data_IF_294007119302
#
_entry.id   IF_294007119302
#
_cell.length_a   1.000
_cell.length_b   1.000
_cell.length_c   1.000
_cell.angle_alpha   90.00
_cell.angle_beta   90.00
_cell.angle_gamma   90.00
#
_symmetry.space_group_name_H-M   'P 1'
#
loop_
_entity.id
_entity.type
_entity.pdbx_description
1 polymer ?
#
# COMPACT_ATOMS: atom_id res chain seq x y z
N UNK A 1 -36.38 13.14 -0.49
CA UNK A 1 -35.25 12.96 1.02
C UNK A 1 -35.30 11.28 1.49
N UNK A 2 -36.67 10.74 2.05
CA UNK A 2 -36.49 9.51 2.62
C UNK A 2 -36.13 8.75 1.87
N UNK A 3 -37.13 8.54 0.94
CA UNK A 3 -36.74 7.73 -0.60
C UNK A 3 -35.22 7.56 -0.53
N UNK A 4 -34.88 8.48 -1.00
CA UNK A 4 -33.78 8.67 -1.38
C UNK A 4 -32.78 7.98 -0.16
N UNK A 5 -33.04 8.59 0.96
CA UNK A 5 -31.74 7.75 2.09
C UNK A 5 -32.35 6.55 2.30
N UNK A 6 -33.47 5.69 1.96
CA UNK A 6 -33.75 4.80 2.12
C UNK A 6 -33.60 3.39 1.07
N UNK A 7 -33.09 3.87 -0.16
CA UNK A 7 -32.51 3.65 -1.45
C UNK A 7 -30.82 3.36 -1.21
N UNK A 8 -30.22 4.45 -0.95
CA UNK A 8 -28.99 4.63 0.11
C UNK A 8 -28.54 3.77 0.59
N UNK A 9 -29.50 3.48 1.96
CA UNK A 9 -29.01 2.68 2.93
C UNK A 9 -29.12 0.99 2.34
N UNK A 10 -30.32 0.47 1.54
CA UNK A 10 -30.46 -0.19 1.09
C UNK A 10 -29.11 -0.66 0.10
N UNK A 11 -28.31 0.00 -0.88
CA UNK A 11 -27.69 -0.12 -1.57
C UNK A 11 -26.21 -0.58 -0.42
N UNK A 12 -26.15 0.39 0.40
CA UNK A 12 -24.98 -0.22 1.60
C UNK A 12 -25.36 -1.22 2.20
N UNK A 13 -26.81 -1.67 2.35
CA UNK A 13 -26.47 -2.46 3.43
C UNK A 13 -26.71 -3.93 2.35
N UNK A 14 -26.93 -3.98 0.69
CA UNK A 14 -26.53 -5.24 -0.12
C UNK A 14 -25.21 -5.36 -0.28
N UNK A 15 -24.28 -4.56 -0.74
CA UNK A 15 -23.64 -4.32 -1.65
C UNK A 15 -22.06 -3.72 -0.98
N UNK A 16 -22.01 -3.05 0.22
CA UNK A 16 -20.52 -2.72 1.51
C UNK A 16 -20.98 -3.87 2.54
N UNK A 17 -22.18 -3.89 3.46
CA UNK A 17 -21.98 -5.16 4.07
C UNK A 17 -22.35 -6.05 3.37
N UNK A 18 -23.29 -5.94 2.66
CA UNK A 18 -23.71 -8.01 2.22
C UNK A 18 -22.61 -8.56 1.41
N UNK A 19 -20.94 -8.20 1.20
CA UNK A 19 -20.21 -8.29 0.59
C UNK A 19 -19.03 -8.66 0.82
N UNK A 20 -18.75 -7.78 2.33
CA UNK A 20 -17.88 -7.99 2.93
C UNK A 20 -17.56 -8.98 3.57
N UNK A 21 -16.00 -9.80 3.85
CA UNK A 21 -15.70 -11.22 4.65
C UNK A 21 -16.16 -10.60 5.90
N UNK A 22 -17.57 -12.09 6.53
CA UNK A 22 -17.42 -11.70 8.06
C UNK A 22 -16.28 -12.00 8.87
N UNK A 23 -15.36 -12.84 8.92
CA UNK A 23 -13.88 -13.10 9.47
C UNK A 23 -13.53 -11.60 9.76
N UNK A 24 -13.35 -10.75 9.02
CA UNK A 24 -12.49 -9.70 9.78
C UNK A 24 -13.47 -8.56 9.85
N UNK A 25 -14.40 -8.52 10.19
CA UNK A 25 -15.36 -7.28 10.66
C UNK A 25 -15.20 -7.00 11.77
N UNK A 26 -14.95 -7.88 12.61
CA UNK A 26 -14.63 -7.05 14.27
C UNK A 26 -13.16 -6.90 14.22
N UNK A 27 -12.30 -6.38 13.10
CA UNK A 27 -10.84 -6.48 13.56
C UNK A 27 -10.97 -4.64 13.27
N UNK A 28 -9.77 -4.23 13.74
CA UNK A 28 -9.46 -2.79 13.85
C UNK A 28 -9.93 -2.09 12.62
N UNK A 29 -10.51 -0.94 12.74
CA UNK A 29 -10.90 -0.34 11.43
C UNK A 29 -12.25 -1.21 10.51
N UNK A 30 -12.54 -1.61 10.62
CA UNK A 30 -13.14 -2.81 9.66
C UNK A 30 -14.72 -3.32 9.33
N UNK A 31 -14.97 -2.80 10.67
CA UNK A 31 -16.66 -2.44 11.17
C UNK A 31 -17.18 -1.47 10.22
N UNK A 32 -16.37 -0.37 9.67
CA UNK A 32 -17.40 0.84 8.90
C UNK A 32 -16.45 0.95 7.67
N UNK A 33 -17.19 0.85 6.52
CA UNK A 33 -16.50 1.28 5.30
C UNK A 33 -16.55 3.10 5.50
N UNK A 34 -16.53 3.51 6.11
CA UNK A 34 -16.56 5.22 6.61
C UNK A 34 -14.99 5.43 7.08
N UNK A 35 -14.11 4.42 7.48
CA UNK A 35 -13.10 4.96 7.91
C UNK A 35 -12.00 5.31 7.22
N UNK A 36 -11.90 4.68 6.18
CA UNK A 36 -10.41 4.98 4.96
C UNK A 36 -11.17 6.23 4.48
N UNK A 37 -12.27 6.78 4.19
CA UNK A 37 -12.42 8.46 3.77
C UNK A 37 -12.63 9.59 5.08
N UNK A 38 -12.70 9.26 6.13
CA UNK A 38 -12.26 9.86 7.42
C UNK A 38 -11.24 10.02 7.57
N UNK A 39 -10.10 8.84 7.74
CA UNK A 39 -8.81 8.93 7.62
C UNK A 39 -8.12 9.74 6.45
N UNK A 40 -8.42 9.54 5.23
CA UNK A 40 -7.99 10.07 3.83
C UNK A 40 -8.42 11.67 4.23
N UNK A 41 -9.62 11.78 4.57
CA UNK A 41 -10.03 13.27 4.24
C UNK A 41 -9.11 14.19 5.76
N UNK A 42 -8.67 13.34 6.44
CA UNK A 42 -8.16 13.97 7.92
C UNK A 42 -6.49 13.87 7.40
N UNK A 43 -5.44 12.88 6.70
CA UNK A 43 -4.47 13.44 6.11
C UNK A 43 -4.45 14.28 5.00
N UNK A 44 -5.14 14.17 4.17
CA UNK A 44 -5.23 15.35 3.22
C UNK A 44 -4.92 17.01 3.49
N UNK A 45 -5.98 17.14 4.84
CA UNK A 45 -6.35 18.30 5.33
C UNK A 45 -5.25 18.58 5.96
N UNK A 46 -3.87 17.84 6.62
CA UNK A 46 -2.95 17.67 7.42
C UNK A 46 -1.89 18.15 6.69
N UNK A 47 -1.54 17.41 5.63
CA UNK A 47 -0.39 17.30 4.41
C UNK A 47 -0.56 18.89 3.34
N UNK A 48 -1.61 18.95 3.15
CA UNK A 48 -1.78 20.31 2.21
C UNK A 48 -2.11 21.50 2.18
N UNK A 49 -2.36 21.38 4.22
CA UNK A 49 -3.16 22.75 4.50
C UNK A 49 -2.84 23.07 6.20
N UNK A 50 -3.32 22.34 6.76
CA UNK A 50 -3.41 22.52 8.53
C UNK A 50 -1.61 22.35 8.82
N UNK A 51 -0.63 20.89 8.32
CA UNK A 51 0.37 20.75 8.71
C UNK A 51 1.50 22.02 8.20
N UNK A 52 1.22 22.14 6.03
CA UNK A 52 2.45 23.48 6.43
C UNK A 52 1.57 24.67 6.71
N UNK A 53 0.63 25.03 7.10
CA UNK A 53 0.12 26.37 7.68
C UNK A 53 0.93 26.53 9.01
N UNK A 54 0.70 25.58 9.75
CA UNK A 54 1.36 25.17 11.28
C UNK A 54 3.53 25.50 11.05
N UNK A 55 3.54 24.84 10.07
CA UNK A 55 5.30 24.69 9.81
C UNK A 55 5.98 25.77 9.53
N UNK A 56 4.91 27.01 8.79
CA UNK A 56 5.32 27.97 8.37
C UNK A 56 6.40 28.77 9.08
N UNK A 57 5.74 29.45 10.24
CA UNK A 57 6.93 30.35 11.35
C UNK A 57 8.03 28.96 12.46
N UNK A 58 7.88 28.22 11.68
CA UNK A 58 8.59 26.93 12.98
C UNK A 58 9.88 26.43 12.02
N UNK A 59 10.67 26.26 12.96
CA UNK A 59 11.78 25.49 12.45
C UNK A 59 11.77 24.11 11.77
N UNK A 60 12.30 23.37 10.91
CA UNK A 60 11.92 22.08 10.91
C UNK A 60 12.34 20.92 12.14
N UNK A 61 11.49 20.22 12.58
CA UNK A 61 11.41 19.39 13.92
C UNK A 61 12.78 18.09 13.80
N UNK A 62 13.33 17.72 14.56
CA UNK A 62 14.29 17.08 14.76
C UNK A 62 13.77 15.92 15.07
N UNK A 63 13.21 15.12 14.10
CA UNK A 63 12.83 13.46 14.83
C UNK A 63 13.59 12.39 14.20
N UNK A 64 14.62 12.23 14.35
CA UNK A 64 15.72 11.56 14.21
C UNK A 64 15.62 10.40 14.97
N UNK A 65 15.29 10.36 16.35
CA UNK A 65 14.74 8.90 17.37
C UNK A 65 13.84 8.58 16.82
N UNK A 66 12.40 9.58 16.40
CA UNK A 66 11.36 9.28 16.01
C UNK A 66 10.92 8.21 14.92
N UNK A 67 12.13 8.68 13.89
CA UNK A 67 12.32 8.52 11.97
C UNK A 67 13.25 7.27 12.71
N UNK A 68 14.13 7.01 13.13
CA UNK A 68 14.75 5.22 13.60
C UNK A 68 14.28 4.72 14.20
N UNK A 69 13.17 4.48 14.93
CA UNK A 69 12.20 3.62 15.74
C UNK A 69 10.72 3.22 15.01
N UNK A 70 10.64 4.29 13.88
CA UNK A 70 9.32 4.16 13.00
C UNK A 70 9.84 3.29 11.93
N UNK A 71 11.44 3.35 11.03
CA UNK A 71 11.81 2.75 9.90
C UNK A 71 11.95 1.50 10.29
N UNK A 72 12.84 1.02 12.07
CA UNK A 72 12.51 -0.02 12.40
C UNK A 72 11.09 -1.00 12.30
N UNK A 73 9.96 -0.18 12.83
CA UNK A 73 8.97 -1.01 13.35
C UNK A 73 8.75 -1.73 11.64
N UNK A 74 9.30 -0.59 10.87
CA UNK A 74 8.18 -0.62 9.29
C UNK A 74 9.15 -1.84 8.71
N UNK A 75 10.59 -1.89 8.94
CA UNK A 75 11.49 -3.25 8.62
C UNK A 75 10.85 -4.53 9.12
N UNK A 76 10.24 -4.26 10.66
CA UNK A 76 9.92 -5.74 10.98
C UNK A 76 8.37 -6.51 10.82
N UNK A 77 7.80 -5.37 10.58
CA UNK A 77 6.15 -5.47 9.84
C UNK A 77 6.40 -5.87 8.61
N UNK A 78 7.43 -5.28 7.93
CA UNK A 78 7.21 -5.55 6.64
C UNK A 78 7.76 -7.46 6.10
N UNK A 79 8.52 -7.61 7.38
CA UNK A 79 9.11 -9.24 7.72
C UNK A 79 8.34 -10.20 7.79
N UNK A 80 7.54 -9.39 8.99
CA UNK A 80 6.48 -9.90 9.30
C UNK A 80 5.63 -11.21 8.34
N UNK A 81 5.11 -9.80 7.39
CA UNK A 81 4.24 -9.95 6.00
C UNK A 81 4.76 -10.86 4.85
N UNK A 82 6.21 -10.77 4.94
CA UNK A 82 6.82 -11.45 4.39
C UNK A 82 6.95 -12.56 4.33
N UNK A 83 7.16 -13.22 5.24
CA UNK A 83 7.40 -14.83 6.42
C UNK A 83 5.78 -15.30 6.29
N UNK A 84 4.71 -14.36 6.52
CA UNK A 84 3.20 -14.87 6.20
C UNK A 84 3.27 -15.41 5.17
N UNK A 85 3.27 -14.32 4.22
CA UNK A 85 3.22 -14.41 2.69
C UNK A 85 3.75 -15.98 2.04
N UNK A 86 4.92 -16.02 2.68
CA UNK A 86 5.82 -17.36 2.32
C UNK A 86 5.33 -18.39 2.63
N UNK A 87 5.22 -18.59 4.03
CA UNK A 87 4.94 -19.46 4.51
C UNK A 87 3.51 -20.57 4.27
N UNK A 88 2.62 -19.28 4.26
CA UNK A 88 1.22 -20.05 4.22
C UNK A 88 0.73 -19.79 3.12
N UNK A 89 1.51 -19.37 1.97
CA UNK A 89 1.18 -19.18 0.43
C UNK A 89 1.89 -19.24 -0.87
N UNK A 90 3.02 -18.82 -0.72
CA UNK A 90 3.81 -18.37 -2.31
C UNK A 90 5.03 -19.10 -2.27
N UNK A 91 5.27 -20.37 -0.96
CA UNK A 91 6.48 -21.43 -1.28
C UNK A 91 5.77 -22.75 -1.04
N UNK A 92 5.18 -22.74 -1.66
CA UNK A 92 4.60 -24.33 -2.70
C UNK A 92 3.19 -24.70 -1.83
N UNK A 93 1.99 -23.79 -1.63
CA UNK A 93 0.74 -23.76 -1.51
C UNK A 93 -0.01 -23.22 -2.20
N UNK A 94 0.14 -22.14 -2.75
CA UNK A 94 -0.54 -20.96 -3.88
C UNK A 94 -0.17 -21.13 -5.32
N UNK A 95 -1.00 -21.64 -6.26
CA UNK A 95 -0.76 -21.44 -7.79
C UNK A 95 -0.08 -19.83 -7.87
N UNK A 96 0.84 -19.68 -8.99
CA UNK A 96 1.35 -18.79 -8.91
C UNK A 96 0.17 -17.52 -9.59
N UNK A 97 -0.51 -18.25 -10.85
CA UNK A 97 -1.51 -17.46 -11.79
C UNK A 97 -2.82 -18.04 -11.28
N UNK A 98 -4.14 -17.27 -10.79
CA UNK A 98 -5.57 -17.43 -10.63
C UNK A 98 -5.77 -18.24 -9.21
N UNK A 99 -4.58 -18.08 -8.09
CA UNK A 99 -5.15 -18.61 -7.04
C UNK A 99 -5.99 -17.85 -6.44
N UNK A 100 -7.42 -18.56 -5.89
CA UNK A 100 -8.71 -17.97 -5.51
C UNK A 100 -8.45 -17.85 -4.33
N UNK A 101 -9.18 -16.32 -3.30
CA UNK A 101 -9.64 -17.03 -1.65
C UNK A 101 -9.72 -18.11 -1.23
N UNK A 102 -9.57 -18.55 -0.07
CA UNK A 102 -10.06 -19.26 0.65
C UNK A 102 -10.64 -18.57 1.93
N UNK A 103 -12.22 -18.70 1.65
CA UNK A 103 -13.44 -18.76 2.41
C UNK A 103 -13.74 -18.81 3.40
N UNK A 104 -12.67 -20.19 4.21
CA UNK A 104 -13.32 -20.92 4.77
C UNK A 104 -12.90 -20.56 6.25
N UNK A 105 -13.41 -20.79 7.40
CA UNK A 105 -12.62 -20.45 8.86
C UNK A 105 -12.28 -21.05 9.41
N UNK A 106 -11.28 -22.07 8.39
CA UNK A 106 -9.95 -22.40 8.94
C UNK A 106 -8.89 -21.97 9.53
N UNK A 107 -8.22 -21.84 10.49
CA UNK A 107 -7.20 -21.78 11.25
C UNK A 107 -6.58 -21.19 10.17
N UNK A 108 -5.80 -21.95 8.80
CA UNK A 108 -4.67 -21.40 7.84
C UNK A 108 -5.84 -19.91 7.14
N UNK A 109 -6.70 -20.35 6.62
CA UNK A 109 -7.42 -19.43 5.61
C UNK A 109 -7.47 -17.64 6.60
N UNK A 110 -7.47 -17.91 8.09
CA UNK A 110 -7.77 -16.83 9.02
C UNK A 110 -6.40 -16.05 9.31
N UNK A 111 -5.11 -16.97 9.14
CA UNK A 111 -3.72 -16.56 8.97
C UNK A 111 -3.41 -15.56 8.20
N UNK A 112 -4.09 -16.87 7.15
CA UNK A 112 -3.69 -15.34 5.73
C UNK A 112 -4.28 -14.41 5.98
N UNK A 113 -5.82 -14.13 5.68
CA UNK A 113 -6.42 -12.99 6.22
C UNK A 113 -5.63 -11.92 7.31
N UNK A 114 -5.39 -12.10 8.10
CA UNK A 114 -5.11 -11.57 9.30
C UNK A 114 -3.24 -11.04 8.55
N UNK A 115 -3.01 -11.77 7.84
CA UNK A 115 -1.53 -11.41 6.91
C UNK A 115 -2.11 -9.92 6.24
N UNK A 116 -2.92 -10.31 5.88
CA UNK A 116 -3.60 -9.21 4.57
C UNK A 116 -4.06 -8.21 5.20
N UNK A 117 -4.50 -8.38 6.58
CA UNK A 117 -4.84 -6.89 7.43
C UNK A 117 -4.12 -6.17 8.44
N UNK A 118 -2.77 -7.22 8.42
CA UNK A 118 -1.34 -6.72 9.09
C UNK A 118 -0.82 -5.45 7.87
N UNK A 119 -1.12 -6.08 6.27
CA UNK A 119 -0.50 -5.36 5.48
C UNK A 119 -1.28 -4.12 4.97
N UNK A 120 -2.48 -4.31 5.59
CA UNK A 120 -3.24 -2.71 5.61
C UNK A 120 -3.02 -1.76 6.96
N UNK A 121 -2.45 -2.43 7.62
CA UNK A 121 -2.44 -1.46 8.96
C UNK A 121 -0.80 -0.83 8.75
N UNK A 122 -0.02 -1.46 7.66
CA UNK A 122 1.35 -0.81 7.21
C UNK A 122 1.19 0.24 6.51
N UNK A 123 0.15 -0.31 5.49
CA UNK A 123 -0.21 0.58 4.96
C UNK A 123 -0.79 2.23 5.51
N UNK A 124 -1.31 2.14 7.05
CA UNK A 124 -2.48 3.03 7.00
C UNK A 124 -1.17 3.89 8.02
N UNK A 125 -0.01 2.76 7.95
CA UNK A 125 1.03 3.82 8.84
C UNK A 125 2.26 4.35 8.11
N UNK A 126 1.99 3.73 6.92
CA UNK A 126 3.25 4.15 5.52
C UNK A 126 2.63 6.02 5.18
N UNK A 127 1.25 6.22 5.72
CA UNK A 127 1.06 7.68 5.58
C UNK A 127 1.60 8.56 6.49
N UNK A 128 2.19 8.05 7.67
CA UNK A 128 3.32 8.61 8.29
C UNK A 128 4.13 9.04 7.89
N UNK A 129 4.54 8.22 6.68
CA UNK A 129 6.30 9.17 5.61
C UNK A 129 5.38 10.53 5.11
N UNK A 130 4.52 10.91 5.21
CA UNK A 130 4.28 12.18 4.60
C UNK A 130 4.13 13.12 5.42
N UNK A 131 3.91 13.14 6.95
CA UNK A 131 3.45 13.88 8.02
C UNK A 131 4.71 14.20 8.50
N UNK A 132 5.54 13.37 8.84
CA UNK A 132 7.07 13.31 8.96
C UNK A 132 7.57 14.52 7.97
N UNK A 133 7.70 14.11 6.35
CA UNK A 133 7.71 15.10 5.30
C UNK A 133 7.59 16.82 5.88
N UNK A 134 6.24 16.72 6.40
CA UNK A 134 5.64 18.41 6.44
C UNK A 134 6.43 19.10 7.67
N UNK A 135 6.46 18.06 8.59
CA UNK A 135 6.90 18.43 10.12
C UNK A 135 8.56 18.66 9.59
N UNK A 136 9.51 18.29 8.61
CA UNK A 136 11.21 18.52 8.56
C UNK A 136 10.85 19.40 7.34
N UNK A 137 9.81 19.72 6.91
CA UNK A 137 10.09 21.00 5.81
C UNK A 137 10.60 20.57 4.43
N UNK A 138 10.37 19.31 4.10
CA UNK A 138 10.77 18.47 3.24
C UNK A 138 9.58 18.46 1.74
N UNK A 139 9.49 19.35 1.20
CA UNK A 139 7.86 19.74 0.99
C UNK A 139 8.05 18.87 -0.66
N UNK A 140 9.33 19.58 -1.44
CA UNK A 140 10.02 18.43 -2.55
C UNK A 140 9.80 16.84 -2.26
N UNK A 141 9.21 16.24 -1.53
CA UNK A 141 9.42 15.12 -0.73
C UNK A 141 7.69 14.58 -0.52
N UNK A 142 6.84 15.49 -0.66
CA UNK A 142 5.67 15.81 -1.02
C UNK A 142 5.33 16.07 -2.19
N UNK A 143 4.98 14.96 -3.29
CA UNK A 143 4.86 14.98 -4.95
C UNK A 143 3.43 14.47 -4.96
N UNK A 144 2.55 14.53 -6.06
CA UNK A 144 1.98 14.34 -6.67
C UNK A 144 1.92 12.83 -6.29
N UNK A 145 2.93 12.31 -6.88
CA UNK A 145 3.05 10.49 -7.07
C UNK A 145 2.92 10.02 -5.27
N UNK A 146 3.85 10.54 -4.46
CA UNK A 146 3.79 9.68 -3.49
C UNK A 146 2.05 10.08 -2.45
N UNK A 147 1.88 11.17 -3.12
CA UNK A 147 0.33 11.02 -2.17
C UNK A 147 -0.49 10.37 -2.48
N UNK A 148 -0.60 10.45 -3.83
CA UNK A 148 -1.50 9.47 -4.98
C UNK A 148 -1.14 7.65 -4.56
N UNK A 149 0.08 7.72 -4.50
CA UNK A 149 0.59 6.01 -4.53
C UNK A 149 0.00 5.63 -2.74
N UNK A 150 0.46 6.25 -1.90
CA UNK A 150 -0.07 6.29 0.21
C UNK A 150 -1.27 5.89 -0.06
N UNK A 151 -2.37 7.18 -0.46
CA UNK A 151 -3.96 7.23 -0.60
C UNK A 151 -4.08 5.87 -1.15
N UNK A 152 -3.37 5.87 -2.64
CA UNK A 152 -4.04 4.40 -3.24
C UNK A 152 -4.30 3.27 -2.57
N UNK A 153 -2.95 3.11 -2.13
CA UNK A 153 -2.70 1.66 -1.32
C UNK A 153 -3.03 1.25 0.02
N UNK A 154 -3.32 2.43 0.67
CA UNK A 154 -4.26 2.42 1.84
C UNK A 154 -5.84 2.09 1.63
N UNK A 155 -6.39 2.96 0.73
CA UNK A 155 -7.50 2.36 0.05
C UNK A 155 -7.96 1.18 0.03
N UNK A 156 -6.79 0.88 -1.33
CA UNK A 156 -6.93 -0.61 -1.84
C UNK A 156 -6.89 -1.54 -0.53
N UNK A 157 -6.05 -1.81 -0.03
CA UNK A 157 -5.57 -2.63 1.17
C UNK A 157 -6.78 -2.81 2.10
N UNK A 158 -7.62 -1.35 2.23
CA UNK A 158 -8.73 -1.91 2.79
C UNK A 158 -9.81 -2.50 2.59
N UNK A 159 -9.90 -2.09 1.25
CA UNK A 159 -10.88 -3.34 0.21
C UNK A 159 -10.61 -4.50 0.07
N UNK A 160 -9.13 -4.82 -0.24
CA UNK A 160 -8.43 -6.55 0.06
C UNK A 160 -9.24 -7.35 1.58
N UNK A 161 -8.95 -6.35 2.44
CA UNK A 161 -9.40 -7.12 3.47
C UNK A 161 -10.32 -7.02 3.98
N UNK A 162 -11.41 -6.31 3.27
CA UNK A 162 -12.71 -6.49 3.62
C UNK A 162 -13.61 -7.16 2.67
N UNK A 163 -12.65 -6.89 1.07
CA UNK A 163 -13.88 -7.79 0.10
C UNK A 163 -13.00 -9.07 -0.65
N UNK A 164 -11.80 -9.13 -0.03
CA UNK A 164 -11.05 -10.20 -0.99
C UNK A 164 -9.72 -10.63 -0.26
N UNK A 165 -9.65 -11.19 1.39
CA UNK A 165 -8.38 -11.27 2.47
C UNK A 165 -7.99 -12.37 1.87
N UNK A 166 -6.65 -12.52 0.59
CA UNK A 166 -6.53 -13.98 0.32
C UNK A 166 -5.98 -13.93 -1.17
N UNK A 167 -5.59 -15.23 -1.60
CA UNK A 167 -5.49 -15.47 -2.81
C UNK A 167 -4.39 -14.55 -3.40
N UNK A 168 -4.91 -14.67 -5.15
CA UNK A 168 -4.06 -14.14 -6.40
C UNK A 168 -3.69 -12.87 -5.38
N UNK A 169 -4.52 -11.64 -5.29
CA UNK A 169 -3.84 -10.15 -5.07
C UNK A 169 -3.08 -10.53 -3.76
N UNK A 170 -2.51 -11.18 -2.92
CA UNK A 170 -1.23 -11.09 -1.78
C UNK A 170 -0.03 -11.22 -2.41
N UNK A 171 0.15 -11.52 -3.99
CA UNK A 171 1.39 -11.31 -4.58
C UNK A 171 1.87 -9.72 -4.60
N UNK A 172 1.06 -8.61 -4.52
CA UNK A 172 1.00 -7.66 -3.79
C UNK A 172 2.15 -7.42 -2.75
N UNK A 173 1.81 -8.19 -2.01
CA UNK A 173 1.96 -7.63 -0.75
C UNK A 173 3.38 -8.65 -0.75
N UNK A 174 3.74 -9.65 -0.69
CA UNK A 174 4.80 -10.41 -1.31
C UNK A 174 5.86 -9.53 -1.62
N UNK A 175 5.97 -9.06 -2.87
CA UNK A 175 6.91 -8.63 -3.72
C UNK A 175 6.64 -6.78 -2.99
N UNK A 176 5.58 -6.16 -2.27
CA UNK A 176 6.04 -4.92 -1.99
C UNK A 176 6.51 -5.16 -0.36
N UNK A 177 6.45 -6.17 0.32
CA UNK A 177 7.17 -5.74 1.50
C UNK A 177 8.93 -6.24 1.30
N UNK A 178 8.90 -6.95 0.37
CA UNK A 178 10.52 -7.26 -0.05
C UNK A 178 11.25 -5.61 -0.32
N UNK A 179 10.86 -5.02 -0.92
CA UNK A 179 10.87 -3.90 -1.60
C UNK A 179 11.04 -2.94 -0.36
N UNK A 180 9.58 -2.77 0.60
CA UNK A 180 9.38 -1.94 1.68
C UNK A 180 11.16 -2.06 2.73
N UNK A 181 11.39 -3.31 2.74
CA UNK A 181 12.73 -3.78 3.76
C UNK A 181 13.62 -3.17 3.55
N UNK A 182 13.94 -3.03 1.67
CA UNK A 182 14.72 -2.43 1.47
C UNK A 182 14.66 -1.05 1.44
N UNK A 183 13.62 -0.18 1.12
CA UNK A 183 13.77 0.98 0.97
C UNK A 183 13.93 1.73 2.64
N UNK A 184 13.04 1.26 3.93
CA UNK A 184 13.22 1.39 4.86
C UNK A 184 14.57 0.85 5.84
N UNK A 185 15.32 0.33 5.31
CA UNK A 185 16.54 0.03 5.44
C UNK A 185 17.50 0.98 5.22
N UNK A 186 17.32 1.40 3.75
CA UNK A 186 17.63 3.10 3.04
C UNK A 186 17.50 3.58 4.41
N UNK A 187 16.51 4.02 4.41
CA UNK A 187 15.61 5.20 5.17
C UNK A 187 16.53 5.59 6.46
N UNK A 188 16.51 4.27 7.40
CA UNK A 188 17.45 4.42 8.87
C UNK A 188 18.84 4.41 8.47
N UNK A 189 19.29 4.14 7.67
CA UNK A 189 20.61 4.35 7.53
C UNK A 189 20.98 5.79 7.10
N UNK A 190 20.23 6.19 6.36
CA UNK A 190 20.86 7.52 6.03
C UNK A 190 20.25 8.77 7.11
N UNK A 191 19.60 8.27 7.94
CA UNK A 191 18.75 8.56 9.52
C UNK A 191 20.08 8.45 10.32
N UNK A 192 21.00 7.67 10.21
CA UNK A 192 22.13 6.84 11.14
C UNK A 192 23.08 7.82 10.77
N UNK A 193 23.16 7.75 9.43
CA UNK A 193 24.68 8.18 8.58
C UNK A 193 24.21 8.81 7.32
N UNK A 194 24.22 10.07 7.55
CA UNK A 194 23.72 10.93 6.56
C UNK A 194 24.74 10.90 5.47
N UNK A 195 25.61 10.73 4.95
CA UNK A 195 26.75 10.62 4.37
C UNK A 195 26.18 9.55 3.31
N UNK A 196 25.51 8.81 3.49
CA UNK A 196 24.91 7.75 2.52
C UNK A 196 23.70 8.56 1.43
N UNK A 197 23.24 9.31 2.20
CA UNK A 197 22.31 10.64 1.08
C UNK A 197 22.70 10.06 -0.31
N UNK A 198 24.11 10.42 -0.83
CA UNK A 198 24.33 10.79 -1.98
C UNK A 198 25.08 9.23 -2.68
N UNK A 199 24.65 8.17 -1.77
CA UNK A 199 25.31 6.81 -2.49
C UNK A 199 24.34 6.28 -3.48
N UNK A 200 25.56 6.32 -4.75
CA UNK A 200 24.75 5.50 -5.86
C UNK A 200 23.70 4.27 -6.34
N UNK A 201 23.90 3.39 -4.89
CA UNK A 201 22.82 2.15 -4.73
C UNK A 201 21.31 3.24 -4.24
N UNK A 202 21.38 4.55 -4.19
CA UNK A 202 20.05 5.10 -4.04
C UNK A 202 19.27 5.10 -5.20
N UNK A 203 20.04 4.76 -6.39
CA UNK A 203 19.20 4.35 -7.81
C UNK A 203 18.66 3.43 -8.09
N UNK A 204 19.70 2.32 -7.46
CA UNK A 204 19.09 0.81 -7.80
C UNK A 204 17.81 0.42 -6.93
N UNK A 205 17.67 0.97 -5.85
CA UNK A 205 16.58 0.93 -5.06
C UNK A 205 15.00 1.41 -5.56
N UNK A 206 15.31 2.64 -6.87
CA UNK A 206 14.47 3.09 -7.74
C UNK A 206 14.05 2.22 -8.70
N UNK A 207 15.11 2.01 -8.84
CA UNK A 207 14.83 0.47 -10.04
C UNK A 207 14.45 -0.48 -9.48
N UNK A 208 14.32 -1.20 -8.54
CA UNK A 208 14.27 -2.38 -7.91
C UNK A 208 12.15 -1.90 -7.60
N UNK A 209 12.06 -1.12 -7.28
CA UNK A 209 10.74 -0.45 -7.05
C UNK A 209 9.62 0.04 -8.32
N UNK A 210 10.58 -0.17 -9.69
CA UNK A 210 9.84 -0.09 -10.92
C UNK A 210 9.78 -1.29 -11.18
N UNK A 211 10.99 -2.39 -10.97
CA UNK A 211 10.77 -3.92 -11.56
C UNK A 211 9.43 -4.41 -10.90
N UNK A 212 9.67 -4.23 -9.33
CA UNK A 212 8.29 -4.41 -8.48
C UNK A 212 6.94 -4.54 -9.24
N UNK A 213 6.78 -3.02 -10.12
CA UNK A 213 5.28 -2.63 -10.01
C UNK A 213 5.34 -3.16 -11.46
N UNK A 214 6.22 -3.62 -12.32
CA UNK A 214 6.20 -3.83 -13.60
C UNK A 214 5.53 -5.52 -13.25
N UNK A 215 6.28 -6.27 -12.34
CA UNK A 215 6.17 -7.16 -12.34
C UNK A 215 4.13 -7.65 -11.86
N UNK A 216 4.70 -7.13 -10.51
CA UNK A 216 2.92 -6.92 -10.34
C UNK A 216 1.56 -6.97 -11.40
N UNK A 217 2.14 -5.80 -12.15
CA UNK A 217 1.23 -5.25 -13.45
C UNK A 217 1.24 -6.50 -14.26
N UNK A 218 2.12 -7.20 -14.89
CA UNK A 218 2.28 -8.21 -15.21
C UNK A 218 1.28 -9.79 -14.63
N UNK A 219 1.62 -9.84 -13.21
CA UNK A 219 0.90 -10.71 -12.63
C UNK A 219 -0.46 -10.59 -12.62
N UNK A 220 -0.94 -9.79 -12.55
CA UNK A 220 -2.18 -9.08 -12.39
C UNK A 220 -3.23 -8.91 -13.71
N UNK A 221 -2.38 -8.97 -14.53
CA UNK A 221 -3.21 -9.01 -16.34
C UNK A 221 -2.97 -9.96 -16.99
N UNK A 222 -1.95 -11.33 -16.17
CA UNK A 222 -2.30 -12.43 -17.01
C UNK A 222 -3.30 -13.27 -16.96
N UNK A 223 -4.07 -13.10 -15.65
CA UNK A 223 -5.43 -13.73 -15.22
C UNK A 223 -6.27 -13.23 -16.32
N UNK A 224 -6.41 -12.52 -16.74
CA UNK A 224 -7.08 -11.56 -18.00
C UNK A 224 -7.86 -12.34 -19.14
N UNK A 225 -6.16 -12.90 -19.26
CA UNK A 225 -5.99 -14.23 -20.43
C UNK A 225 -6.36 -15.35 -20.41
N UNK A 226 -6.43 -15.98 -18.88
CA UNK A 226 -7.30 -17.21 -18.11
C UNK A 226 -8.66 -17.31 -19.05
N UNK A 227 -9.12 -18.59 -19.05
CA UNK A 227 -10.59 -19.13 -19.11
C UNK A 227 -11.23 -18.49 -18.22
N UNK A 228 -12.49 -18.19 -18.23
CA UNK A 228 -13.44 -18.15 -17.51
C UNK A 228 -13.44 -19.73 -16.14
N UNK A 229 -13.66 -20.61 -17.12
CA UNK A 229 -13.75 -22.10 -16.89
C UNK A 229 -12.16 -22.74 -16.20
N UNK A 230 -11.40 -22.17 -15.95
CA UNK A 230 -9.87 -22.32 -15.35
C UNK A 230 -9.59 -20.69 -14.53
N UNK A 231 -10.19 -20.37 -14.53
CA UNK A 231 -9.94 -19.17 -13.23
C UNK A 231 -11.40 -18.62 -12.39
N UNK A 232 -11.69 -18.77 -11.66
CA UNK A 232 -12.41 -18.00 -10.87
C UNK A 232 -12.41 -16.54 -9.76
N UNK A 233 -11.03 -16.35 -10.19
CA UNK A 233 -10.42 -15.05 -9.26
C UNK A 233 -10.85 -13.53 -9.61
N UNK A 234 -11.20 -13.07 -9.12
CA UNK A 234 -12.40 -11.87 -9.68
C UNK A 234 -11.77 -10.88 -10.99
N UNK A 235 -11.96 -11.12 -11.88
CA UNK A 235 -11.41 -9.62 -12.99
C UNK A 235 -11.53 -8.39 -12.85
N UNK A 236 -12.75 -8.28 -11.79
CA UNK A 236 -12.49 -6.56 -11.97
C UNK A 236 -11.78 -6.49 -10.85
N UNK A 237 -11.17 -7.09 -9.92
CA UNK A 237 -10.62 -6.58 -8.96
C UNK A 237 -8.89 -6.87 -9.41
N UNK A 238 -8.56 -7.54 -11.10
CA UNK A 238 -7.69 -7.96 -11.50
C UNK A 238 -7.59 -6.75 -12.84
N UNK A 239 -8.26 -6.01 -13.47
CA UNK A 239 -8.12 -4.85 -13.74
C UNK A 239 -7.91 -3.60 -12.88
N UNK A 240 -8.51 -3.85 -11.92
CA UNK A 240 -8.28 -2.23 -11.52
C UNK A 240 -6.68 -2.38 -10.72
N UNK A 241 -7.11 -3.38 -10.30
CA UNK A 241 -5.39 -3.63 -9.22
C UNK A 241 -4.17 -3.38 -11.05
N UNK A 242 -4.55 -4.27 -11.90
CA UNK A 242 -3.48 -3.80 -13.00
C UNK A 242 -3.29 -2.32 -13.81
N UNK A 243 -4.58 -1.74 -13.99
CA UNK A 243 -4.76 -0.53 -14.10
C UNK A 243 -3.87 0.77 -13.39
N UNK A 244 -4.07 0.50 -11.98
CA UNK A 244 -4.01 1.15 -10.90
C UNK A 244 -2.08 0.94 -11.21
N UNK A 245 -1.44 -0.42 -11.12
CA UNK A 245 0.10 -0.58 -11.11
C UNK A 245 0.46 -0.35 -12.20
N UNK A 246 -0.27 -0.21 -13.57
CA UNK A 246 0.41 0.57 -14.85
C UNK A 246 0.90 1.90 -14.72
N UNK A 247 -0.14 2.65 -13.82
CA UNK A 247 -0.77 4.32 -13.95
C UNK A 247 0.65 4.35 -12.96
N UNK A 248 0.87 3.66 -11.56
CA UNK A 248 2.20 4.22 -10.61
C UNK A 248 4.04 3.67 -11.29
N UNK A 249 3.30 2.79 -12.30
CA UNK A 249 4.71 2.49 -12.86
C UNK A 249 5.09 3.70 -14.26
N UNK A 250 4.23 4.19 -14.92
CA UNK A 250 4.26 5.23 -15.56
C UNK A 250 4.57 6.66 -14.60
N UNK A 251 4.25 6.79 -13.90
CA UNK A 251 4.55 8.14 -12.82
C UNK A 251 6.14 7.83 -12.29
N UNK A 252 6.08 6.53 -11.96
CA UNK A 252 7.96 6.51 -11.31
C UNK A 252 8.79 5.99 -12.22
N UNK A 253 7.98 5.98 -13.73
CA UNK A 253 9.28 5.86 -14.92
C UNK A 253 9.50 7.63 -15.05
N UNK A 254 8.61 8.33 -15.19
CA UNK A 254 8.78 9.42 -15.15
C UNK A 254 9.67 10.37 -13.83
N UNK A 255 9.59 9.90 -12.58
CA UNK A 255 10.33 10.52 -11.94
C UNK A 255 11.92 10.08 -12.12
N UNK A 256 12.14 8.76 -12.37
CA UNK A 256 12.80 8.03 -12.56
C UNK A 256 13.72 8.45 -14.04
N UNK A 257 12.93 8.84 -15.02
CA UNK A 257 13.79 9.95 -15.87
C UNK A 257 14.01 11.37 -15.52
N UNK A 258 13.41 11.91 -14.53
CA UNK A 258 13.71 13.22 -14.48
C UNK A 258 14.58 13.34 -14.01
N UNK A 259 14.46 12.62 -12.38
CA UNK A 259 15.90 12.81 -11.39
C UNK A 259 16.90 11.84 -11.82
N UNK A 260 17.27 11.02 -12.74
CA UNK A 260 18.66 10.17 -13.16
C UNK A 260 18.91 10.02 -14.33
N UNK A 261 17.72 10.25 -15.70
CA UNK A 261 18.31 10.25 -16.51
C UNK A 261 18.38 12.09 -17.75
N UNK A 262 17.69 12.90 -17.44
CA UNK A 262 17.76 13.98 -17.62
C UNK A 262 18.93 15.20 -16.95
N UNK A 263 19.19 15.59 -17.74
CA UNK A 263 20.66 16.65 -17.07
C UNK A 263 19.73 17.45 -17.23
N UNK A 264 20.61 17.91 -15.60
CA UNK A 264 20.51 18.88 -14.48
C UNK A 264 20.63 20.22 -15.52
N UNK A 265 20.08 21.13 -16.17
CA UNK A 265 20.08 22.23 -16.40
C UNK A 265 21.30 23.34 -15.30
N UNK A 266 22.18 23.39 -15.57
CA UNK A 266 23.16 24.25 -15.09
C UNK A 266 22.99 25.47 -14.94
#
# INVERSE_FOLDING_TARGET
>A
MAALIKETIGFYNVYIVGKSDPRSRDWFLMDSFAYPFIILFLYFNFVLSWGPRFMINREPFKLNLILRLYNTIQILLNIYVLERCLTLGWFGRYRLLCEPVDWSESDHALEIARGVWVFFMIKFTDLLDTVFFVLRKRDRQVSFLHLYHHAGMFFMSYCSVKYAPGGHFTFVGLVNSIVHIIMYAYYLLVNIRPQYRYAWWKKCITQIQLVQFFLIAMHNTAILFMSRETCSTSRAQAVLLAVQTSVITLFFADFYYKEYIKPKRK
#
